data_IF_618913284032
#
_entry.id   IF_618913284032
#
_cell.length_a   1.000
_cell.length_b   1.000
_cell.length_c   1.000
_cell.angle_alpha   90.00
_cell.angle_beta   90.00
_cell.angle_gamma   90.00
#
_symmetry.space_group_name_H-M   'P 1'
#
loop_
_entity.id
_entity.type
_entity.pdbx_description
1 polymer ?
#
# COMPACT_ATOMS: atom_id res chain seq x y z
N UNK A 1 -5.79 20.73 -7.77
CA UNK A 1 -4.88 18.93 -8.10
C UNK A 1 -5.90 17.77 -7.01
N UNK A 2 -6.10 16.59 -7.92
CA UNK A 2 -7.12 15.66 -6.77
C UNK A 2 -6.50 14.62 -6.00
N UNK A 3 -6.69 14.77 -4.60
CA UNK A 3 -5.68 14.02 -3.52
C UNK A 3 -6.41 12.46 -3.83
N UNK A 4 -7.66 12.38 -3.89
CA UNK A 4 -8.82 11.35 -3.53
C UNK A 4 -10.24 11.75 -4.43
N UNK A 5 -10.67 10.76 -4.67
CA UNK A 5 -12.19 10.72 -4.71
C UNK A 5 -13.04 9.94 -4.19
N UNK A 6 -14.54 10.33 -3.76
CA UNK A 6 -14.99 9.48 -3.16
C UNK A 6 -16.24 9.10 -3.44
N UNK A 7 -16.53 8.73 -4.36
CA UNK A 7 -18.26 8.07 -4.72
C UNK A 7 -18.36 6.67 -5.48
N UNK A 8 -19.35 6.33 -6.13
CA UNK A 8 -20.12 5.24 -6.43
C UNK A 8 -18.87 4.94 -7.63
N UNK A 9 -18.77 3.76 -7.81
CA UNK A 9 -18.15 2.93 -9.03
C UNK A 9 -19.04 2.82 -10.03
N UNK A 10 -18.94 3.62 -10.91
CA UNK A 10 -19.87 3.66 -12.14
C UNK A 10 -19.91 2.56 -12.98
N UNK A 11 -18.50 2.33 -13.31
CA UNK A 11 -17.69 0.77 -14.32
C UNK A 11 -16.93 1.06 -13.66
N UNK A 12 -16.17 -0.38 -14.36
CA UNK A 12 -15.20 -1.32 -13.90
C UNK A 12 -14.73 -1.62 -15.38
N UNK A 13 -13.41 -1.05 -15.82
CA UNK A 13 -12.97 -1.87 -17.20
C UNK A 13 -11.75 -2.82 -16.60
N UNK A 14 -10.97 -3.25 -17.97
CA UNK A 14 -10.04 -4.11 -17.36
C UNK A 14 -8.30 -3.33 -16.78
N UNK A 15 -8.40 -1.89 -16.62
CA UNK A 15 -7.45 -1.24 -16.57
C UNK A 15 -7.77 -0.04 -16.46
N UNK A 16 -8.92 0.37 -15.77
CA UNK A 16 -9.57 1.63 -15.42
C UNK A 16 -11.09 1.78 -14.33
N UNK A 17 -11.17 2.42 -14.13
CA UNK A 17 -12.82 2.39 -13.59
C UNK A 17 -13.45 3.77 -13.91
N UNK A 18 -14.74 4.20 -13.54
CA UNK A 18 -15.53 5.35 -13.69
C UNK A 18 -15.83 5.68 -12.10
N UNK A 19 -15.90 6.77 -11.73
CA UNK A 19 -16.36 7.13 -10.41
C UNK A 19 -16.76 7.72 -10.73
N UNK A 20 -18.10 7.58 -10.26
CA UNK A 20 -19.54 9.11 -9.85
C UNK A 20 -19.35 9.74 -9.07
N UNK A 21 -18.97 10.79 -8.74
CA UNK A 21 -18.96 11.78 -7.63
C UNK A 21 -19.91 13.11 -8.11
N UNK A 22 -21.23 13.32 -7.39
CA UNK A 22 -22.10 13.83 -7.91
C UNK A 22 -22.47 14.07 -9.16
N UNK A 23 -22.57 13.05 -9.65
CA UNK A 23 -23.43 13.19 -11.28
C UNK A 23 -22.11 13.44 -12.25
N UNK A 24 -21.07 13.30 -12.12
CA UNK A 24 -19.56 13.70 -12.65
C UNK A 24 -18.61 12.29 -12.35
N UNK A 25 -18.62 11.69 -13.44
CA UNK A 25 -18.05 10.37 -14.03
C UNK A 25 -16.42 10.71 -14.19
N UNK A 26 -15.93 10.37 -13.27
CA UNK A 26 -13.87 10.45 -13.47
C UNK A 26 -13.65 9.28 -14.12
N UNK A 27 -13.36 9.09 -15.20
CA UNK A 27 -12.05 7.67 -15.42
C UNK A 27 -10.86 7.59 -14.73
N UNK A 28 -10.25 7.16 -14.44
CA UNK A 28 -9.07 6.56 -13.58
C UNK A 28 -8.50 5.39 -14.09
N UNK A 29 -7.08 5.27 -14.79
CA UNK A 29 -6.80 4.09 -15.06
C UNK A 29 -5.82 3.62 -13.12
N UNK A 30 -6.27 2.21 -13.98
CA UNK A 30 -5.66 1.48 -12.38
C UNK A 30 -4.77 0.16 -13.13
N UNK A 31 -3.96 -0.07 -11.65
CA UNK A 31 -2.82 -1.37 -11.79
C UNK A 31 -3.96 -2.83 -11.53
N UNK A 32 -3.72 -3.67 -11.61
CA UNK A 32 -4.23 -5.00 -11.56
C UNK A 32 -4.40 -5.00 -9.75
N UNK A 33 -3.56 -4.89 -9.53
CA UNK A 33 -3.50 -4.91 -7.85
C UNK A 33 -4.88 -4.45 -7.66
N UNK A 34 -4.64 -2.85 -7.84
CA UNK A 34 -5.93 -1.80 -7.52
C UNK A 34 -6.97 -2.31 -7.52
N UNK A 35 -7.65 -2.92 -9.09
CA UNK A 35 -8.69 -2.98 -9.27
C UNK A 35 -8.89 -4.43 -9.07
N UNK A 36 -8.42 -5.37 -8.14
CA UNK A 36 -9.05 -6.54 -7.57
C UNK A 36 -9.08 -5.56 -5.89
N UNK A 37 -8.67 -4.69 -5.93
CA UNK A 37 -9.10 -4.22 -4.23
C UNK A 37 -10.56 -3.56 -4.64
N UNK A 38 -10.95 -2.50 -5.53
CA UNK A 38 -12.21 -1.70 -6.39
C UNK A 38 -13.36 -2.50 -6.29
N UNK A 39 -13.81 -2.34 -5.27
CA UNK A 39 -15.80 -2.99 -5.08
C UNK A 39 -16.39 -3.46 -6.62
N UNK A 40 -17.20 -4.49 -6.77
CA UNK A 40 -18.50 -3.66 -7.61
C UNK A 40 -18.92 -2.82 -8.06
N UNK A 41 -19.06 -2.71 -9.05
CA UNK A 41 -20.15 -1.51 -9.53
C UNK A 41 -21.83 -1.03 -8.86
N UNK A 42 -21.93 0.00 -8.35
CA UNK A 42 -22.45 0.34 -7.88
C UNK A 42 -22.49 0.91 -6.18
N UNK A 43 -21.05 -0.03 -5.40
CA UNK A 43 -20.81 0.24 -4.33
C UNK A 43 -19.87 1.63 -4.35
N UNK A 44 -19.72 2.00 -2.79
CA UNK A 44 -19.11 3.56 -2.69
C UNK A 44 -17.62 3.47 -2.14
N UNK A 45 -16.35 3.47 -2.58
CA UNK A 45 -15.15 3.61 -2.86
C UNK A 45 -14.33 5.17 -2.45
N UNK A 46 -13.15 5.12 -1.61
CA UNK A 46 -12.42 6.31 -1.66
C UNK A 46 -11.17 6.15 -3.04
N UNK A 47 -11.01 6.31 -3.46
CA UNK A 47 -9.65 5.71 -4.24
C UNK A 47 -9.11 7.39 -4.29
N UNK A 48 -7.83 6.59 -4.18
CA UNK A 48 -6.55 8.16 -4.02
C UNK A 48 -6.01 8.00 -5.56
N UNK A 49 -6.23 9.78 -5.78
CA UNK A 49 -5.61 9.67 -7.24
C UNK A 49 -4.33 10.58 -7.39
N UNK A 50 -3.62 10.70 -8.64
CA UNK A 50 -2.49 11.46 -9.53
C UNK A 50 -3.17 12.13 -10.61
N UNK A 51 -3.06 12.99 -10.38
CA UNK A 51 -3.39 13.73 -11.91
C UNK A 51 -2.19 13.66 -12.97
N UNK A 52 -1.47 13.50 -13.87
CA UNK A 52 -1.05 13.60 -14.61
C UNK A 52 -1.33 15.12 -15.73
N UNK A 53 -0.66 15.78 -15.92
CA UNK A 53 -0.78 16.89 -16.90
C UNK A 53 0.12 16.80 -17.99
N UNK A 54 -0.01 16.76 -19.40
CA UNK A 54 1.22 16.88 -20.32
C UNK A 54 0.56 18.36 -21.49
N UNK A 55 1.64 18.34 -22.11
CA UNK A 55 0.81 19.11 -23.42
C UNK A 55 -0.42 18.99 -24.45
N UNK A 56 -0.52 17.40 -24.38
CA UNK A 56 -1.55 16.36 -25.56
C UNK A 56 -2.43 15.60 -24.57
N UNK A 57 -2.19 15.38 -22.94
CA UNK A 57 -3.30 14.58 -22.35
C UNK A 57 -2.94 15.09 -20.67
N UNK A 58 -4.27 14.95 -20.45
CA UNK A 58 -4.82 14.91 -19.13
C UNK A 58 -5.18 13.66 -18.76
N UNK A 59 -4.85 12.84 -17.91
CA UNK A 59 -5.07 11.87 -17.17
C UNK A 59 -5.03 11.53 -15.91
N UNK A 60 -6.21 10.76 -15.34
CA UNK A 60 -6.25 10.05 -13.56
C UNK A 60 -5.83 9.24 -14.25
N UNK A 61 -4.97 9.06 -12.32
CA UNK A 61 -4.66 7.20 -12.28
C UNK A 61 -5.13 6.94 -10.83
N UNK A 62 -5.66 6.09 -9.98
CA UNK A 62 -6.51 5.65 -9.14
C UNK A 62 -5.42 4.71 -8.61
N UNK A 63 -5.79 4.61 -7.62
CA UNK A 63 -5.02 3.71 -5.76
C UNK A 63 -5.93 3.26 -4.83
N UNK A 64 -5.82 2.19 -4.85
CA UNK A 64 -6.88 1.54 -3.27
C UNK A 64 -6.27 2.55 -2.14
N UNK A 65 -4.94 2.84 -1.97
CA UNK A 65 -4.06 3.30 -1.10
C UNK A 65 -3.24 4.39 -1.16
N UNK A 66 -3.07 4.95 -0.08
CA UNK A 66 -2.00 6.15 0.08
C UNK A 66 -0.51 5.34 -0.40
N UNK A 67 -0.48 4.09 0.05
CA UNK A 67 0.70 3.65 0.45
C UNK A 67 1.18 3.04 -1.76
N UNK A 68 0.13 2.33 -2.45
CA UNK A 68 0.69 2.66 -3.82
C UNK A 68 1.26 3.72 -4.37
N UNK A 69 -0.23 4.89 -4.03
CA UNK A 69 0.44 5.96 -4.69
C UNK A 69 1.65 6.74 -4.19
N UNK A 70 2.08 6.65 -3.17
CA UNK A 70 3.13 7.15 -2.86
C UNK A 70 4.19 5.84 -3.52
N UNK A 71 4.33 4.62 -3.54
CA UNK A 71 5.28 4.01 -4.47
C UNK A 71 5.03 4.45 -6.58
N UNK A 72 3.91 4.85 -6.73
CA UNK A 72 3.73 5.29 -7.89
C UNK A 72 4.29 6.26 -8.38
N UNK A 73 4.63 7.61 -7.28
CA UNK A 73 5.21 8.52 -7.31
C UNK A 73 6.64 8.13 -7.60
N UNK A 74 6.95 7.29 -6.50
CA UNK A 74 8.29 6.89 -6.35
C UNK A 74 8.72 6.43 -7.93
N UNK A 75 8.48 5.79 -8.69
CA UNK A 75 8.56 5.39 -9.76
C UNK A 75 9.00 5.91 -10.72
N UNK A 76 7.29 7.02 -10.84
CA UNK A 76 7.50 8.55 -11.50
C UNK A 76 8.91 9.00 -11.71
N UNK A 77 9.82 9.38 -10.48
CA UNK A 77 11.06 9.73 -10.04
C UNK A 77 12.01 9.16 -10.58
N UNK A 78 12.16 7.93 -11.42
CA UNK A 78 12.80 7.32 -12.05
C UNK A 78 12.75 7.93 -13.62
N UNK A 79 14.31 7.86 -13.67
CA UNK A 79 14.67 8.25 -15.35
C UNK A 79 13.91 7.34 -16.16
N UNK A 80 13.34 7.59 -17.48
CA UNK A 80 13.01 6.34 -18.21
C UNK A 80 11.55 5.87 -17.78
N UNK A 81 10.94 6.27 -16.62
CA UNK A 81 9.70 5.34 -16.13
C UNK A 81 8.54 6.18 -16.26
N UNK A 82 7.45 5.93 -17.16
CA UNK A 82 6.44 6.62 -17.73
C UNK A 82 5.24 6.62 -16.63
N UNK A 83 4.36 7.13 -16.18
CA UNK A 83 2.99 6.59 -16.00
C UNK A 83 2.23 5.20 -16.38
N UNK A 84 2.34 5.08 -17.13
CA UNK A 84 1.82 3.88 -17.68
C UNK A 84 2.51 1.99 -17.24
N UNK A 85 3.89 2.82 -17.57
CA UNK A 85 5.45 1.64 -16.63
C UNK A 85 5.03 1.66 -15.76
N UNK A 86 4.71 2.45 -14.44
CA UNK A 86 4.63 2.68 -13.69
C UNK A 86 3.77 1.69 -13.01
N UNK A 87 2.66 1.78 -13.50
CA UNK A 87 1.13 0.87 -13.53
C UNK A 87 1.37 -0.87 -13.73
N UNK A 88 2.14 -0.46 -14.61
CA UNK A 88 2.52 -2.18 -15.16
C UNK A 88 3.23 -3.07 -13.83
N UNK A 89 4.59 -1.82 -13.77
CA UNK A 89 5.46 -2.60 -12.48
C UNK A 89 3.95 -2.64 -11.03
N UNK A 90 3.23 -1.51 -10.57
CA UNK A 90 2.92 -1.94 -9.15
C UNK A 90 1.24 -2.90 -9.26
N UNK A 91 0.62 -3.11 -11.22
CA UNK A 91 -0.11 -4.61 -10.84
C UNK A 91 0.76 -6.16 -11.43
N UNK A 92 1.99 -5.79 -11.29
CA UNK A 92 2.86 -7.15 -11.99
C UNK A 92 2.98 -7.87 -10.45
N UNK A 93 2.91 -7.21 -9.71
CA UNK A 93 3.24 -7.70 -8.18
C UNK A 93 2.53 -7.32 -6.59
N UNK A 94 2.37 -7.59 -5.71
CA UNK A 94 2.28 -7.54 -4.89
C UNK A 94 2.93 -6.14 -4.22
N UNK A 95 2.62 -4.78 -3.39
CA UNK A 95 3.45 -3.57 -2.99
C UNK A 95 4.29 -4.12 -2.34
N UNK A 96 4.19 -5.08 -1.52
CA UNK A 96 5.27 -5.48 -0.01
C UNK A 96 6.33 -6.23 -1.20
N UNK A 97 5.86 -7.07 -2.09
CA UNK A 97 7.10 -7.88 -2.66
C UNK A 97 7.80 -6.96 -3.86
N UNK A 98 6.97 -5.62 -4.36
CA UNK A 98 7.71 -4.73 -5.15
C UNK A 98 8.78 -4.17 -3.94
N UNK A 99 8.70 -3.74 -3.04
CA UNK A 99 9.18 -3.14 -2.02
C UNK A 99 10.49 -3.21 -1.77
N UNK A 100 10.23 -5.41 -1.64
CA UNK A 100 11.59 -6.24 -1.29
C UNK A 100 12.56 -6.12 -2.43
N UNK A 101 11.90 -6.04 -3.46
CA UNK A 101 12.97 -6.18 -4.55
C UNK A 101 13.69 -4.97 -5.11
N UNK A 102 12.85 -4.01 -4.81
CA UNK A 102 13.88 -2.32 -4.62
C UNK A 102 14.90 -2.27 -3.84
N UNK A 103 14.14 -2.25 -2.21
CA UNK A 103 15.52 -2.67 -1.32
C UNK A 103 16.49 -4.03 -1.31
N UNK A 104 16.24 -5.18 -1.68
CA UNK A 104 17.13 -5.88 -2.19
C UNK A 104 17.75 -6.29 -3.46
N UNK A 105 17.36 -5.21 -4.39
CA UNK A 105 17.92 -5.17 -5.31
C UNK A 105 17.92 -6.20 -6.69
N UNK A 106 16.71 -6.99 -6.33
CA UNK A 106 16.51 -8.56 -6.84
C UNK A 106 15.58 -7.71 -8.43
N UNK A 107 17.11 -7.13 -9.59
CA UNK A 107 17.00 -6.86 -10.84
C UNK A 107 16.07 -8.08 -11.70
N UNK A 108 16.10 -9.28 -11.24
CA UNK A 108 15.20 -10.19 -12.12
C UNK A 108 13.64 -10.16 -11.46
N UNK A 109 13.30 -10.20 -10.19
CA UNK A 109 11.55 -9.61 -10.01
C UNK A 109 11.10 -8.57 -10.98
N UNK A 110 12.39 -7.51 -10.93
CA UNK A 110 11.92 -5.81 -11.43
C UNK A 110 11.54 -5.97 -12.51
N UNK A 111 12.36 -6.61 -13.81
CA UNK A 111 11.99 -7.06 -14.86
C UNK A 111 10.87 -8.18 -15.61
N UNK A 112 10.83 -8.67 -14.95
CA UNK A 112 8.91 -9.31 -14.62
C UNK A 112 8.02 -8.53 -15.39
N UNK A 113 8.21 -7.02 -14.57
CA UNK A 113 7.17 -6.12 -15.29
C UNK A 113 7.44 -6.02 -16.73
N UNK A 114 6.01 -5.83 -17.50
CA UNK A 114 6.02 -5.61 -18.72
C UNK A 114 6.64 -3.96 -18.46
N UNK A 115 7.31 -4.02 -19.87
CA UNK A 115 7.67 -2.56 -20.07
C UNK A 115 9.34 -2.11 -19.54
N UNK A 116 9.44 -3.07 -18.76
CA UNK A 116 10.78 -2.78 -17.29
C UNK A 116 11.71 -4.11 -18.16
N UNK A 117 12.59 -3.41 -19.12
CA UNK A 117 13.62 -3.98 -19.78
C UNK A 117 15.14 -4.71 -18.03
N UNK A 118 16.15 -5.03 -18.03
CA UNK A 118 17.22 -5.22 -17.44
C UNK A 118 18.10 -4.14 -17.46
N UNK A 119 18.03 -3.04 -17.97
CA UNK A 119 18.72 -1.79 -17.78
C UNK A 119 18.04 -1.12 -16.76
N UNK A 120 16.58 -1.11 -16.90
CA UNK A 120 15.63 0.02 -16.53
C UNK A 120 14.66 -0.69 -14.83
N UNK A 121 15.55 -2.09 -14.81
CA UNK A 121 15.21 -2.62 -13.49
C UNK A 121 16.22 -2.06 -12.62
N UNK A 122 18.21 -1.99 -13.32
CA UNK A 122 18.89 -1.80 -12.52
C UNK A 122 18.82 -0.44 -11.79
N UNK A 123 18.28 0.66 -12.96
CA UNK A 123 18.06 1.65 -12.38
C UNK A 123 17.12 1.52 -11.34
N UNK A 124 15.74 1.42 -11.21
CA UNK A 124 14.94 1.03 -10.46
C UNK A 124 15.35 0.76 -9.43
N UNK A 125 16.05 -0.10 -9.48
CA UNK A 125 16.72 -0.68 -7.80
C UNK A 125 18.06 0.05 -7.13
N UNK A 126 19.05 1.05 -8.05
CA UNK A 126 19.37 1.80 -7.69
C UNK A 126 18.63 3.25 -7.21
N UNK A 127 18.27 3.80 -8.00
CA UNK A 127 17.53 5.08 -7.86
C UNK A 127 16.60 4.95 -6.18
N UNK A 128 15.88 3.67 -5.86
CA UNK A 128 14.67 3.64 -5.55
C UNK A 128 15.22 3.10 -3.69
N UNK A 129 16.37 2.58 -3.55
CA UNK A 129 16.41 1.65 -2.86
C UNK A 129 17.20 2.80 -1.42
N UNK A 130 17.56 4.26 -1.93
CA UNK A 130 17.57 5.20 -0.43
C UNK A 130 16.14 6.14 -0.30
N UNK A 131 15.23 5.99 -1.48
CA UNK A 131 14.19 6.32 -1.25
C UNK A 131 12.91 5.52 -0.77
N UNK A 132 13.20 4.46 -0.46
CA UNK A 132 12.32 3.28 0.05
C UNK A 132 13.12 2.57 1.07
N UNK A 133 12.60 3.34 2.39
CA UNK A 133 13.36 3.06 3.62
C UNK A 133 12.27 1.32 4.38
N UNK A 134 12.98 0.43 5.51
CA UNK A 134 12.58 -0.61 5.68
C UNK A 134 11.28 -0.74 6.15
N UNK A 135 10.96 0.89 6.73
CA UNK A 135 9.83 1.47 7.55
C UNK A 135 8.79 1.37 6.07
N UNK A 136 8.81 1.11 4.97
CA UNK A 136 7.98 0.92 3.63
C UNK A 136 7.68 0.02 3.57
N UNK A 137 8.10 -1.25 3.95
CA UNK A 137 7.66 -3.03 4.43
C UNK A 137 6.72 -2.99 5.44
N UNK A 138 6.99 -2.04 6.45
CA UNK A 138 6.18 -2.52 7.66
C UNK A 138 4.70 -1.50 7.57
N UNK A 139 4.72 -0.69 6.63
CA UNK A 139 3.62 0.20 6.82
C UNK A 139 2.55 -0.31 5.21
N UNK A 140 3.12 -1.89 4.61
CA UNK A 140 2.34 -2.47 3.90
C UNK A 140 1.63 -3.79 4.07
N UNK A 141 0.09 -3.69 4.51
CA UNK A 141 -0.22 -4.78 5.54
C UNK A 141 -0.28 -6.03 4.51
N UNK A 142 0.16 -7.27 4.95
CA UNK A 142 0.37 -8.19 5.24
C UNK A 142 -0.76 -9.06 4.60
N UNK A 143 -0.62 -9.22 3.16
CA UNK A 143 -1.18 -10.29 2.64
C UNK A 143 -2.88 -10.23 2.28
N UNK A 144 -2.83 -10.17 1.25
CA UNK A 144 -4.53 -10.43 0.86
C UNK A 144 -5.29 -11.83 1.00
N UNK A 145 -6.54 -11.63 2.08
CA UNK A 145 -7.14 -12.78 2.36
C UNK A 145 -7.85 -11.79 3.56
N UNK A 146 -9.63 -11.51 2.89
CA UNK A 146 -10.56 -11.31 4.04
C UNK A 146 -10.25 -9.91 4.27
N UNK A 147 -11.30 -9.25 3.85
CA UNK A 147 -12.10 -7.75 4.14
C UNK A 147 -12.15 -7.65 5.18
N UNK A 148 -12.16 -7.76 6.74
CA UNK A 148 -12.83 -7.51 7.93
C UNK A 148 -12.88 -5.39 7.98
N UNK A 149 -13.66 -5.13 8.20
CA UNK A 149 -13.53 -3.95 8.39
C UNK A 149 -12.46 -3.54 9.52
N UNK A 150 -11.37 -3.47 9.52
CA UNK A 150 -10.26 -2.97 10.27
C UNK A 150 -11.09 -2.43 11.62
N UNK A 151 -11.05 -2.66 12.56
CA UNK A 151 -11.32 -2.35 14.08
C UNK A 151 -9.76 -2.65 13.86
N UNK A 152 -9.01 -1.69 14.43
CA UNK A 152 -7.63 -0.80 15.10
C UNK A 152 -8.00 -2.37 15.66
N UNK A 153 -7.43 -3.32 15.66
CA UNK A 153 -7.12 -4.22 16.57
C UNK A 153 -6.00 -4.25 17.27
N UNK A 154 -6.83 -4.59 18.43
CA UNK A 154 -6.24 -3.52 20.32
C UNK A 154 -4.63 -3.79 20.29
N UNK A 155 -4.73 -5.57 19.81
CA UNK A 155 -3.17 -5.45 19.73
C UNK A 155 -2.36 -5.00 19.21
N UNK A 156 -2.53 -4.20 17.89
CA UNK A 156 -1.69 -3.61 16.99
C UNK A 156 -1.23 -2.49 17.66
N UNK A 157 -2.57 -1.73 18.21
CA UNK A 157 -2.32 -0.88 19.06
C UNK A 157 -1.42 -0.77 20.53
N UNK A 158 -1.76 -2.04 20.91
CA UNK A 158 -0.82 -2.29 21.85
C UNK A 158 0.48 -2.22 21.78
N UNK A 159 0.89 -2.98 20.52
CA UNK A 159 2.40 -3.17 20.01
C UNK A 159 3.14 -2.39 19.70
N UNK A 160 2.29 -1.09 19.47
CA UNK A 160 2.92 0.21 19.33
C UNK A 160 2.86 1.27 20.59
N UNK A 161 2.17 0.63 21.35
CA UNK A 161 2.17 1.60 22.77
C UNK A 161 3.40 0.68 23.50
N UNK A 162 3.77 -0.27 23.36
CA UNK A 162 5.23 -1.04 24.39
C UNK A 162 5.89 -0.58 23.10
N UNK A 163 6.10 -0.49 21.99
CA UNK A 163 7.72 0.28 21.73
C UNK A 163 7.57 1.52 21.71
N UNK A 164 6.52 2.68 22.08
CA UNK A 164 6.70 3.43 22.73
C UNK A 164 7.16 3.50 24.44
N UNK A 165 6.87 3.16 24.68
CA UNK A 165 7.49 2.36 26.09
C UNK A 165 8.76 2.36 26.21
N UNK A 166 9.65 2.05 25.29
CA UNK A 166 10.95 1.58 24.67
C UNK A 166 11.11 0.12 24.48
N UNK A 167 10.34 -0.90 24.55
CA UNK A 167 10.52 -2.26 23.85
C UNK A 167 10.79 -2.46 22.61
N UNK A 168 12.06 -3.14 22.39
CA UNK A 168 12.15 -3.78 21.22
C UNK A 168 10.81 -4.53 20.45
N UNK A 169 10.85 -3.99 19.05
CA UNK A 169 9.54 -5.25 18.33
C UNK A 169 9.38 -6.23 18.44
N UNK A 170 10.45 -7.21 18.69
CA UNK A 170 10.91 -8.56 19.04
C UNK A 170 9.91 -8.74 20.54
N UNK A 171 10.53 -8.23 21.64
CA UNK A 171 9.82 -8.07 22.59
C UNK A 171 8.28 -7.64 22.73
N UNK A 172 8.02 -6.86 22.34
CA UNK A 172 6.59 -6.61 22.35
C UNK A 172 5.59 -7.54 21.69
N UNK A 173 6.30 -8.08 20.58
CA UNK A 173 5.61 -8.89 19.77
C UNK A 173 5.26 -10.19 20.51
N UNK A 174 6.06 -10.25 21.36
CA UNK A 174 6.16 -11.83 22.05
C UNK A 174 5.38 -11.50 23.46
N UNK A 175 5.18 -10.49 23.95
CA UNK A 175 4.54 -10.11 24.98
C UNK A 175 3.24 -10.12 24.48
N UNK A 176 2.70 -9.38 23.61
CA UNK A 176 1.41 -9.71 22.79
C UNK A 176 0.77 -10.57 22.63
N UNK A 177 2.09 -11.73 22.06
CA UNK A 177 1.43 -13.15 21.56
C UNK A 177 0.44 -13.81 22.86
N UNK A 178 1.15 -13.44 23.64
CA UNK A 178 0.58 -14.46 25.19
C UNK A 178 -0.42 -13.96 25.23
N UNK A 179 -1.09 -12.61 25.36
CA UNK A 179 -2.34 -11.90 25.78
C UNK A 179 -3.60 -11.97 24.87
N UNK A 180 -2.90 -11.87 23.54
CA UNK A 180 -3.91 -12.02 22.50
C UNK A 180 -5.39 -12.65 22.86
N UNK A 181 -6.07 -11.99 22.66
CA UNK A 181 -7.66 -12.25 22.64
C UNK A 181 -7.99 -12.40 24.14
N UNK A 182 -7.16 -11.69 25.51
CA UNK A 182 -7.89 -11.83 26.63
C UNK A 182 -8.72 -10.33 26.76
N UNK A 183 -8.54 -9.81 25.84
CA UNK A 183 -9.17 -8.10 25.66
C UNK A 183 -8.83 -7.82 24.46
N UNK A 184 -10.01 -6.81 24.21
CA UNK A 184 -10.79 -6.69 23.00
C UNK A 184 -10.33 -4.61 23.07
N UNK A 185 -9.18 -4.64 24.56
CA UNK A 185 -8.83 -3.00 24.54
C UNK A 185 -7.44 -2.74 24.89
N UNK A 186 -6.84 -2.12 23.34
CA UNK A 186 -5.32 -2.03 23.45
C UNK A 186 -4.85 -1.52 24.91
N UNK A 187 -5.25 -1.14 25.95
CA UNK A 187 -4.59 -0.98 26.92
C UNK A 187 -5.10 -1.28 28.22
N UNK A 188 -5.69 -2.54 27.96
CA UNK A 188 -5.84 -3.79 29.24
C UNK A 188 -4.65 -4.71 28.00
N UNK A 189 -4.18 -5.17 26.80
CA UNK A 189 -3.68 -5.74 26.47
C UNK A 189 -2.15 -5.37 26.96
N UNK A 190 -2.02 -3.52 27.09
CA UNK A 190 -0.38 -3.54 27.40
C UNK A 190 -0.27 -3.97 28.74
N UNK A 191 -1.46 -3.39 29.67
CA UNK A 191 -1.27 -3.99 31.17
C UNK A 191 -0.54 -5.62 31.21
N UNK A 192 -1.42 -6.42 30.83
CA UNK A 192 -1.64 -7.75 30.47
C UNK A 192 -0.11 -8.34 30.27
N UNK A 193 0.44 -7.81 29.36
CA UNK A 193 1.55 -7.93 28.38
C UNK A 193 2.78 -7.59 29.71
N UNK A 194 3.13 -6.18 30.12
CA UNK A 194 3.61 -5.81 31.01
C UNK A 194 3.97 -6.56 32.32
N UNK A 195 2.69 -7.15 32.84
CA UNK A 195 2.76 -7.41 34.22
C UNK A 195 3.24 -9.27 33.97
N UNK A 196 3.11 -9.88 32.41
CA UNK A 196 3.98 -10.96 32.11
C UNK A 196 5.12 -10.72 32.06
N UNK A 197 5.51 -9.88 31.60
CA UNK A 197 7.06 -9.23 31.11
C UNK A 197 7.80 -9.06 33.01
N UNK A 198 6.89 -8.83 33.81
CA UNK A 198 7.67 -8.69 34.86
C UNK A 198 7.80 -9.76 35.80
N UNK A 199 6.65 -10.62 35.42
CA UNK A 199 7.32 -11.96 36.28
C UNK A 199 6.14 -12.20 37.14
N UNK A 200 4.91 -11.31 37.35
CA UNK A 200 4.43 -11.40 38.41
C UNK A 200 2.72 -12.02 37.87
#
# INVERSE_FOLDING_TARGET
MYAFLKGVIADKGQNEIVIDVGGVGYQLSCSMTTLQEIPPVGETKKVYTYLSVREDAMELFGFATKEEKSMFQRLLSVSGIGPKVALSILGSMPLRDLTLAIVTGDITALSRAPGVGKKTAQRLALELKEKVDQSDLDAVPQGSGSFTPIQEDAATEALAALQALGYTAAEAAKAISHVRGQSDSANELVRLALRNMAGF
#
